data_IF_352780255983
#
_entry.id   IF_352780255983
#
_cell.length_a   1.000
_cell.length_b   1.000
_cell.length_c   1.000
_cell.angle_alpha   90.00
_cell.angle_beta   90.00
_cell.angle_gamma   90.00
#
_symmetry.space_group_name_H-M   'P 1'
#
loop_
_entity.id
_entity.type
_entity.pdbx_description
1 polymer ?
#
# COMPACT_ATOMS: atom_id res chain seq x y z
N UNK A 1 12.74 -5.87 14.11
CA UNK A 1 12.11 -5.03 13.56
C UNK A 1 10.94 -5.57 13.74
N UNK A 2 9.53 -4.42 14.26
CA UNK A 2 8.37 -4.93 14.48
C UNK A 2 7.36 -3.98 13.08
N UNK A 3 6.73 -5.12 12.57
CA UNK A 3 6.08 -5.30 11.25
C UNK A 3 4.28 -5.33 11.37
N UNK A 4 3.82 -4.74 10.41
CA UNK A 4 2.21 -5.47 10.93
C UNK A 4 1.34 -5.74 9.42
N UNK A 5 0.51 -6.27 9.34
CA UNK A 5 0.41 -6.47 8.00
C UNK A 5 -1.33 -5.87 7.70
N UNK A 6 -1.24 -4.75 6.84
CA UNK A 6 -3.01 -4.69 6.87
C UNK A 6 -3.96 -5.04 5.52
N UNK A 7 -5.27 -5.20 6.25
CA UNK A 7 -5.67 -6.26 4.61
C UNK A 7 -7.12 -5.43 4.59
N UNK A 8 -7.59 -4.90 3.59
CA UNK A 8 -8.67 -4.24 3.76
C UNK A 8 -9.34 -3.11 4.43
N UNK A 9 -8.23 -2.22 5.16
CA UNK A 9 -7.86 -1.14 5.92
C UNK A 9 -8.37 0.14 5.09
N UNK A 10 -8.88 1.00 5.49
CA UNK A 10 -8.75 2.34 4.82
C UNK A 10 -7.44 2.99 4.52
N UNK A 11 -7.16 3.67 3.39
CA UNK A 11 -6.30 4.02 3.17
C UNK A 11 -6.25 5.48 2.58
N UNK A 12 -6.51 6.57 2.93
CA UNK A 12 -7.41 7.64 2.48
C UNK A 12 -6.40 8.92 2.97
N UNK A 13 -5.46 8.93 1.99
CA UNK A 13 -4.44 9.53 2.08
C UNK A 13 -4.10 11.02 1.45
N UNK A 14 -4.95 11.59 0.62
CA UNK A 14 -5.44 12.72 -0.20
C UNK A 14 -6.53 12.29 -1.08
N UNK A 15 -7.64 12.71 -0.61
CA UNK A 15 -9.19 12.47 -1.52
C UNK A 15 -8.79 13.89 -2.90
N UNK A 16 -8.30 14.88 -2.57
CA UNK A 16 -8.70 15.92 -3.51
C UNK A 16 -7.73 15.49 -5.06
N UNK A 17 -6.85 14.71 -4.90
CA UNK A 17 -6.04 13.71 -6.03
C UNK A 17 -6.20 12.26 -6.42
N UNK A 18 -7.66 11.73 -5.21
CA UNK A 18 -7.99 10.54 -5.89
C UNK A 18 -7.10 9.25 -5.30
N UNK A 19 -6.80 9.68 -4.00
CA UNK A 19 -5.72 8.99 -3.29
C UNK A 19 -6.37 8.53 -2.11
N UNK A 20 -7.74 8.02 -1.97
CA UNK A 20 -8.75 7.56 -1.02
C UNK A 20 -9.02 6.27 -1.75
N UNK A 21 -9.53 5.13 -0.29
CA UNK A 21 -9.64 4.16 -0.72
C UNK A 21 -9.65 2.64 -0.03
N UNK A 22 -9.87 1.62 0.02
CA UNK A 22 -9.23 0.78 1.08
C UNK A 22 -8.17 -0.03 0.12
N UNK A 23 -7.28 -0.69 0.84
CA UNK A 23 -5.90 -1.04 0.26
C UNK A 23 -6.27 -2.90 0.29
N UNK A 24 -5.98 -3.65 -0.17
CA UNK A 24 -5.86 -4.95 -0.27
C UNK A 24 -4.96 -5.64 0.73
N UNK A 25 -3.77 -5.11 0.34
CA UNK A 25 -2.84 -5.54 1.55
C UNK A 25 -2.24 -4.45 1.48
N UNK A 26 -1.13 -3.81 2.71
CA UNK A 26 -0.35 -2.77 3.21
C UNK A 26 0.64 -3.41 4.64
N UNK A 27 1.90 -3.53 4.39
CA UNK A 27 2.90 -3.89 5.25
C UNK A 27 3.25 -2.87 5.85
N UNK A 28 2.85 -2.31 7.24
CA UNK A 28 3.55 -1.11 7.58
C UNK A 28 5.05 -1.56 8.87
N UNK A 29 5.44 -0.42 9.25
CA UNK A 29 6.47 -0.67 10.62
C UNK A 29 5.84 -0.32 11.71
N UNK A 30 4.08 -0.48 11.93
CA UNK A 30 3.60 -0.22 12.82
C UNK A 30 3.32 -1.06 13.99
N UNK A 31 4.17 -0.96 15.52
CA UNK A 31 3.74 -1.54 16.67
C UNK A 31 2.81 -2.84 16.33
N UNK A 32 1.04 -2.38 16.27
CA UNK A 32 0.07 -3.25 16.14
C UNK A 32 -0.64 -3.06 14.80
N UNK A 33 -1.72 -3.81 14.85
CA UNK A 33 -2.19 -3.71 13.66
C UNK A 33 -3.50 -3.04 13.73
N UNK A 34 -3.50 -1.63 14.78
CA UNK A 34 -4.82 -0.96 15.29
C UNK A 34 -4.74 0.30 14.37
N UNK A 35 -3.37 0.16 14.37
CA UNK A 35 -3.35 1.66 13.35
C UNK A 35 -2.00 1.72 12.47
N UNK A 36 -2.19 2.12 11.03
CA UNK A 36 -1.23 2.02 9.95
C UNK A 36 -0.59 3.47 10.27
N UNK A 37 0.99 3.34 10.43
CA UNK A 37 2.03 3.88 10.73
C UNK A 37 3.08 3.93 9.73
N UNK A 38 4.30 5.11 9.81
CA UNK A 38 4.96 4.99 8.24
C UNK A 38 6.14 4.31 8.92
N UNK A 39 6.87 3.77 7.92
CA UNK A 39 6.93 3.71 6.79
C UNK A 39 5.85 2.57 6.31
N UNK A 40 4.89 2.98 5.32
CA UNK A 40 3.84 2.15 4.83
C UNK A 40 4.63 1.72 3.41
N UNK A 41 4.29 0.32 2.67
CA UNK A 41 4.54 -0.58 1.43
C UNK A 41 3.31 -1.24 1.09
N UNK A 42 2.93 -1.38 -0.17
CA UNK A 42 2.07 -2.03 -0.85
C UNK A 42 1.82 -3.22 -1.74
N UNK A 43 1.03 -3.90 -1.37
CA UNK A 43 0.94 -5.16 -2.07
C UNK A 43 -0.95 -4.97 -2.78
N UNK A 44 -1.27 -5.28 -3.78
CA UNK A 44 -2.28 -5.60 -4.16
C UNK A 44 -2.35 -7.40 -5.08
N UNK A 45 -4.15 -7.06 -4.96
CA UNK A 45 -4.53 -8.89 -5.33
C UNK A 45 -4.72 -8.35 -6.71
N UNK A 46 -4.21 -8.97 -7.53
CA UNK A 46 -4.77 -9.40 -8.62
C UNK A 46 -5.95 -10.19 -8.89
N UNK A 47 -6.83 -9.64 -8.97
CA UNK A 47 -8.46 -9.98 -9.09
C UNK A 47 -8.67 -10.33 -10.31
N UNK A 48 -9.04 -11.83 -10.70
CA UNK A 48 -9.20 -12.89 -11.53
C UNK A 48 -8.13 -12.89 -12.58
N UNK A 49 -7.33 -13.07 -11.72
CA UNK A 49 -5.90 -13.12 -12.22
C UNK A 49 -5.15 -12.42 -13.13
N UNK A 50 -5.94 -11.03 -13.13
CA UNK A 50 -5.77 -9.90 -14.18
C UNK A 50 -4.30 -8.97 -13.64
N UNK A 51 -3.38 -9.47 -13.82
CA UNK A 51 -1.90 -8.57 -13.02
C UNK A 51 -1.80 -7.54 -13.62
N UNK A 52 -2.42 -7.35 -15.15
CA UNK A 52 -1.84 -6.17 -15.79
C UNK A 52 -2.94 -5.30 -15.14
N UNK A 53 -4.74 -5.38 -15.24
CA UNK A 53 -5.45 -4.65 -14.10
C UNK A 53 -4.88 -4.13 -13.11
N UNK A 54 -4.27 -4.72 -12.11
CA UNK A 54 -3.53 -4.26 -10.82
C UNK A 54 -2.55 -3.64 -10.64
N UNK A 55 -1.31 -3.46 -12.28
CA UNK A 55 -0.70 -2.46 -11.62
C UNK A 55 -1.44 -0.98 -11.67
N UNK A 56 -2.10 -0.66 -12.37
CA UNK A 56 -2.42 0.86 -11.80
C UNK A 56 -2.92 1.18 -11.08
N UNK A 57 -3.39 0.43 -10.19
CA UNK A 57 -3.88 0.36 -8.43
C UNK A 57 -3.06 0.34 -7.85
N UNK A 58 -1.87 -0.59 -8.02
CA UNK A 58 -0.14 -0.86 -7.27
C UNK A 58 0.03 0.77 -7.35
N UNK A 59 0.72 1.20 -8.90
CA UNK A 59 1.06 1.91 -8.96
C UNK A 59 0.41 3.63 -7.94
N UNK A 60 -1.03 3.77 -8.28
CA UNK A 60 -2.02 4.17 -7.53
C UNK A 60 -1.48 4.43 -5.78
N UNK A 61 -1.43 3.47 -5.12
CA UNK A 61 -1.64 3.29 -4.04
C UNK A 61 -0.23 3.34 -3.12
N UNK A 62 1.35 2.77 -4.14
CA UNK A 62 2.08 3.48 -3.69
C UNK A 62 2.45 4.79 -4.35
N UNK A 63 1.62 6.06 -5.08
CA UNK A 63 1.90 7.33 -4.84
C UNK A 63 1.39 7.51 -3.27
N UNK A 64 -0.14 7.21 -3.07
CA UNK A 64 -0.73 7.05 -1.61
C UNK A 64 0.45 7.13 -0.59
N UNK A 65 0.79 5.95 -0.59
CA UNK A 65 2.12 5.39 0.34
C UNK A 65 3.09 6.56 0.75
N UNK A 66 3.39 6.42 -0.63
CA UNK A 66 5.16 7.70 -0.46
C UNK A 66 4.59 9.22 0.31
N UNK A 67 3.29 9.59 -0.14
CA UNK A 67 2.36 10.88 0.09
C UNK A 67 2.37 10.65 1.92
N UNK A 68 1.23 9.06 2.30
CA UNK A 68 1.80 8.90 3.86
C UNK A 68 2.67 8.95 4.43
N UNK A 69 3.89 8.04 3.98
CA UNK A 69 5.27 7.97 4.74
C UNK A 69 6.04 9.45 4.69
N UNK A 70 5.94 10.28 3.92
CA UNK A 70 6.18 11.70 3.98
C UNK A 70 5.55 12.77 4.94
N UNK A 71 4.34 12.84 4.81
CA UNK A 71 3.32 13.61 5.95
C UNK A 71 4.03 12.91 7.24
N UNK A 72 4.26 11.65 7.73
CA UNK A 72 4.69 10.90 8.34
C UNK A 72 6.39 11.04 9.23
N UNK A 73 7.06 11.70 8.49
CA UNK A 73 8.49 12.43 8.63
C UNK A 73 9.34 11.25 8.11
N UNK A 74 8.94 9.88 7.79
CA UNK A 74 9.92 8.79 7.36
C UNK A 74 9.77 8.67 5.81
N UNK A 75 10.50 9.63 5.27
CA UNK A 75 10.82 9.66 3.85
C UNK A 75 11.94 8.28 3.29
N UNK A 76 10.99 7.57 2.15
CA UNK A 76 11.69 6.65 1.65
C UNK A 76 12.23 6.70 0.68
N UNK A 77 12.94 6.54 0.20
CA UNK A 77 14.11 6.82 -0.86
C UNK A 77 13.57 5.94 -2.05
N UNK A 78 13.01 4.81 -1.50
CA UNK A 78 12.74 3.94 -2.48
C UNK A 78 11.49 3.26 -2.19
N UNK A 79 10.06 3.57 -2.52
CA UNK A 79 8.99 2.90 -2.10
C UNK A 79 8.66 1.40 -3.46
N UNK A 80 8.37 0.43 -2.90
CA UNK A 80 7.96 -1.09 -3.20
C UNK A 80 6.71 -1.37 -3.22
N UNK A 81 6.07 -1.89 -4.43
CA UNK A 81 4.68 -2.22 -4.38
C UNK A 81 4.82 -3.56 -5.60
N UNK A 82 3.79 -4.57 -5.17
CA UNK A 82 3.73 -5.43 -6.87
C UNK A 82 2.21 -5.74 -6.56
N UNK A 83 1.95 -6.79 -7.53
CA UNK A 83 0.81 -6.97 -8.00
C UNK A 83 1.01 -8.62 -7.45
N UNK A 84 -0.13 -9.38 -7.60
CA UNK A 84 0.25 -10.97 -6.72
C UNK A 84 -1.28 -11.41 -7.17
N UNK A 85 -1.04 -12.73 -7.77
CA UNK A 85 -2.09 -13.65 -7.84
C UNK A 85 -2.44 -15.09 -6.43
N UNK A 86 -1.10 -14.48 -5.55
CA UNK A 86 -0.46 -15.55 -4.63
C UNK A 86 0.06 -16.46 -4.87
N UNK A 87 -0.14 -16.78 -6.19
CA UNK A 87 1.05 -17.66 -6.85
C UNK A 87 2.05 -16.86 -7.90
N UNK A 88 1.84 -16.34 -8.73
CA UNK A 88 2.40 -15.02 -9.37
C UNK A 88 2.51 -13.86 -8.80
N UNK A 89 3.75 -12.92 -9.26
CA UNK A 89 3.94 -11.80 -8.26
C UNK A 89 4.98 -10.74 -9.51
N UNK A 90 4.12 -9.38 -9.84
CA UNK A 90 5.17 -8.73 -11.11
C UNK A 90 5.07 -7.66 -9.94
#
# INVERSE_FOLDING_TARGET
QQISLFSGNDFTVDQSVGLNGVCDFLISKSPEQLFIEAPAMIVVEAKKEDINGGLGQCVAEMIAAQRFNEKNGDFVNKLYGCVTTGNLWK
#
